data_IF_737818656497
#
_entry.id   IF_737818656497
#
_cell.length_a   1.000
_cell.length_b   1.000
_cell.length_c   1.000
_cell.angle_alpha   90.00
_cell.angle_beta   90.00
_cell.angle_gamma   90.00
#
_symmetry.space_group_name_H-M   'P 1'
#
loop_
_entity.id
_entity.type
_entity.pdbx_description
1 polymer ?
#
# COMPACT_ATOMS: atom_id res chain seq x y z
N UNK A 1 27.49 -11.36 -13.58
CA UNK A 1 26.29 -11.45 -13.02
C UNK A 1 26.27 -11.01 -11.77
N UNK A 2 25.49 -10.03 -11.49
CA UNK A 2 25.03 -8.73 -10.13
C UNK A 2 24.29 -9.99 -9.30
N UNK A 3 24.84 -10.11 -8.29
CA UNK A 3 23.56 -10.90 -7.45
C UNK A 3 23.10 -9.51 -6.56
N UNK A 4 21.92 -9.65 -6.60
CA UNK A 4 21.28 -8.62 -5.91
C UNK A 4 21.19 -8.32 -4.09
N UNK A 5 21.28 -7.56 -3.38
CA UNK A 5 21.82 -7.82 -2.15
C UNK A 5 20.18 -7.60 -1.39
N UNK A 6 20.08 -7.40 0.17
CA UNK A 6 18.85 -7.50 0.76
C UNK A 6 17.95 -6.63 0.48
N UNK A 7 18.67 -5.57 0.39
CA UNK A 7 18.35 -4.37 0.22
C UNK A 7 17.46 -4.21 -1.47
N UNK A 8 18.01 -4.35 -2.52
CA UNK A 8 17.94 -4.59 -3.58
C UNK A 8 16.44 -5.51 -3.84
N UNK A 9 16.96 -6.93 -3.54
CA UNK A 9 15.33 -7.34 -2.87
C UNK A 9 13.98 -7.25 -2.56
N UNK A 10 14.46 -6.63 -1.39
CA UNK A 10 13.26 -5.54 -0.63
C UNK A 10 12.67 -4.60 -1.18
N UNK A 11 13.42 -3.87 -1.97
CA UNK A 11 13.20 -2.95 -2.84
C UNK A 11 12.63 -2.86 -4.13
N UNK A 12 12.88 -4.05 -4.66
CA UNK A 12 11.93 -4.72 -5.65
C UNK A 12 10.71 -5.68 -5.52
N UNK A 13 10.85 -6.34 -4.43
CA UNK A 13 9.43 -7.11 -3.98
C UNK A 13 8.42 -5.94 -3.46
N UNK A 14 8.95 -4.51 -2.91
CA UNK A 14 7.83 -3.61 -2.38
C UNK A 14 7.49 -2.50 -3.78
N UNK A 15 8.57 -2.44 -4.85
CA UNK A 15 7.52 -2.53 -5.96
C UNK A 15 6.74 -3.41 -6.42
N UNK A 16 6.78 -4.71 -7.10
CA UNK A 16 5.77 -5.59 -7.09
C UNK A 16 4.95 -5.55 -6.57
N UNK A 17 4.74 -5.14 -4.94
CA UNK A 17 3.85 -5.20 -4.14
C UNK A 17 2.63 -4.11 -4.57
N UNK A 18 3.45 -3.01 -4.98
CA UNK A 18 2.74 -1.91 -5.13
C UNK A 18 1.73 -1.92 -5.98
N UNK A 19 2.35 -2.39 -7.56
CA UNK A 19 1.88 -3.04 -8.92
C UNK A 19 0.85 -3.79 -9.03
N UNK A 20 1.06 -4.92 -8.30
CA UNK A 20 -0.20 -5.81 -8.48
C UNK A 20 -1.10 -5.40 -7.60
N UNK A 21 -1.29 -4.85 -6.13
CA UNK A 21 -2.09 -4.39 -5.68
C UNK A 21 -2.91 -3.05 -5.75
N UNK A 22 -2.25 -2.26 -6.53
CA UNK A 22 -2.59 -1.22 -7.47
C UNK A 22 -3.51 -1.44 -8.89
N UNK A 23 -3.49 -2.51 -9.13
CA UNK A 23 -4.11 -3.44 -10.13
C UNK A 23 -5.30 -4.12 -9.15
N UNK A 24 -5.47 -4.71 -8.77
CA UNK A 24 -6.71 -4.64 -7.90
C UNK A 24 -7.36 -4.11 -7.62
N UNK A 25 -6.89 -3.32 -6.55
CA UNK A 25 -7.37 -2.00 -6.19
C UNK A 25 -8.02 -1.10 -7.82
N UNK A 26 -7.62 -1.11 -9.06
CA UNK A 26 -8.32 -0.66 -9.82
C UNK A 26 -9.33 -1.29 -10.68
N UNK A 27 -9.24 -2.67 -10.59
CA UNK A 27 -10.01 -3.55 -11.02
C UNK A 27 -11.25 -3.72 -10.07
N UNK A 28 -11.65 -3.29 -8.64
CA UNK A 28 -12.17 -3.19 -7.62
C UNK A 28 -13.06 -1.91 -8.50
N UNK A 29 -12.29 -0.85 -8.59
CA UNK A 29 -12.76 0.80 -8.95
C UNK A 29 -13.62 0.16 -10.09
N UNK A 30 -13.12 -0.51 -11.28
CA UNK A 30 -13.96 -0.52 -12.75
C UNK A 30 -15.42 -1.47 -12.26
N UNK A 31 -15.13 -2.19 -11.21
CA UNK A 31 -16.66 -3.12 -10.62
C UNK A 31 -17.47 -2.00 -9.87
N UNK A 32 -17.31 -0.56 -9.62
CA UNK A 32 -17.55 0.30 -8.71
C UNK A 32 -17.91 -0.62 -7.23
N UNK A 33 -16.75 -1.30 -6.81
CA UNK A 33 -16.40 -1.90 -5.43
C UNK A 33 -14.95 -1.29 -4.60
N UNK A 34 -14.99 -0.96 -3.66
CA UNK A 34 -14.06 -0.05 -2.59
C UNK A 34 -13.54 -1.37 -1.46
N UNK A 35 -11.91 -1.51 -1.18
CA UNK A 35 -11.77 -2.61 -0.64
C UNK A 35 -11.70 -2.04 0.84
N UNK A 36 -11.55 -0.76 1.01
CA UNK A 36 -11.12 -0.55 1.94
C UNK A 36 -10.82 -0.17 3.61
N UNK A 37 -10.25 -1.85 3.27
CA UNK A 37 -9.08 -2.45 4.37
C UNK A 37 -8.04 -3.18 3.95
N UNK A 38 -7.29 -2.07 3.22
CA UNK A 38 -5.79 -2.30 2.19
C UNK A 38 -4.81 -2.15 3.74
N UNK A 39 -3.87 -3.10 4.39
CA UNK A 39 -3.34 -3.71 5.30
C UNK A 39 -2.64 -4.29 4.99
N UNK A 40 -0.87 -4.84 5.68
CA UNK A 40 0.02 -5.71 5.60
C UNK A 40 -0.69 -7.00 5.68
N UNK A 41 -1.59 -7.49 6.69
CA UNK A 41 -1.88 -8.62 6.96
C UNK A 41 -3.54 -9.34 5.67
N UNK A 42 -3.55 -7.97 4.94
CA UNK A 42 -4.70 -8.69 3.99
C UNK A 42 -3.90 -8.48 2.62
N UNK A 43 -2.24 -8.50 2.68
CA UNK A 43 -2.30 -8.59 1.31
C UNK A 43 -1.17 -10.05 1.47
N UNK A 44 -1.54 -11.14 0.69
CA UNK A 44 -1.01 -12.40 0.25
C UNK A 44 -0.05 -12.76 -0.54
N UNK A 45 1.08 -12.97 -0.16
CA UNK A 45 2.28 -13.34 -1.31
C UNK A 45 2.02 -14.72 -1.37
N UNK A 46 2.20 -15.18 -2.74
CA UNK A 46 2.02 -16.65 -3.46
C UNK A 46 3.89 -16.24 -3.93
N UNK A 47 4.73 -17.28 -3.27
CA UNK A 47 6.23 -17.32 -3.62
C UNK A 47 6.75 -17.65 -4.81
N UNK A 48 5.94 -19.24 -5.51
CA UNK A 48 6.13 -19.04 -6.88
C UNK A 48 4.80 -19.45 -7.62
N UNK A 49 4.90 -18.95 -8.72
CA UNK A 49 5.83 -17.32 -8.91
C UNK A 49 5.42 -16.09 -7.86
N UNK A 50 6.19 -15.24 -7.52
CA UNK A 50 5.92 -14.25 -6.85
C UNK A 50 4.92 -12.86 -7.10
N UNK A 51 3.46 -13.35 -6.23
CA UNK A 51 2.79 -12.42 -7.17
C UNK A 51 1.96 -11.90 -5.63
N UNK A 52 1.54 -10.88 -5.43
CA UNK A 52 0.59 -10.42 -4.19
C UNK A 52 -0.56 -10.37 -4.51
N UNK A 53 -1.62 -10.73 -3.73
CA UNK A 53 -3.18 -10.76 -3.63
C UNK A 53 -3.76 -9.88 -3.02
N UNK A 54 -4.63 -9.29 -2.88
CA UNK A 54 -5.73 -8.76 -2.16
C UNK A 54 -6.54 -9.62 -1.24
N UNK A 55 -6.93 -9.62 -0.11
CA UNK A 55 -7.47 -10.71 0.29
C UNK A 55 -8.62 -9.98 1.61
N UNK A 56 -9.36 -10.51 2.28
CA UNK A 56 -10.82 -10.01 3.30
C UNK A 56 -11.23 -9.19 2.88
N UNK A 57 -12.17 -9.66 1.88
CA UNK A 57 -13.50 -8.33 1.11
C UNK A 57 -14.75 -8.38 2.13
N UNK A 58 -14.48 -8.57 3.49
CA UNK A 58 -15.15 -8.10 4.58
C UNK A 58 -16.37 -7.00 4.84
N UNK A 59 -15.22 -6.16 4.31
CA UNK A 59 -15.52 -4.65 4.34
C UNK A 59 -16.09 -4.23 3.46
N UNK A 60 -15.59 -4.31 1.88
CA UNK A 60 -16.29 -4.53 0.69
C UNK A 60 -17.64 -3.83 0.64
N UNK A 61 -17.77 -2.58 -0.31
CA UNK A 61 -19.26 -2.07 -0.32
C UNK A 61 -18.91 -1.04 -1.73
N UNK A 62 -20.35 -1.24 -2.26
CA UNK A 62 -20.74 -0.45 -3.54
C UNK A 62 -19.66 0.95 -3.62
N UNK A 63 -19.81 1.61 -4.46
CA UNK A 63 -19.47 3.57 -4.32
C UNK A 63 -20.60 3.88 -3.68
N UNK A 64 -21.60 3.40 -4.04
CA UNK A 64 -22.87 4.31 -3.79
C UNK A 64 -23.41 4.41 -2.53
N UNK A 65 -22.65 3.65 -1.43
CA UNK A 65 -23.28 4.06 0.16
C UNK A 65 -22.44 3.92 1.13
N UNK A 66 -21.85 4.81 1.28
CA UNK A 66 -20.28 4.78 1.97
C UNK A 66 -20.45 5.28 3.58
N UNK A 67 -21.29 5.02 4.09
CA UNK A 67 -21.17 4.95 6.13
C UNK A 67 -21.31 4.22 6.22
N UNK A 68 -20.00 2.89 6.32
CA UNK A 68 -19.81 1.32 6.81
C UNK A 68 -19.28 1.54 8.22
N UNK A 69 -19.48 1.58 9.32
CA UNK A 69 -19.26 1.69 10.50
C UNK A 69 -18.50 0.74 10.51
N UNK A 70 -17.84 -0.37 10.31
CA UNK A 70 -17.54 -1.71 11.12
C UNK A 70 -15.88 -1.76 11.30
N UNK A 71 -15.34 -0.60 11.39
CA UNK A 71 -13.55 -1.02 11.28
C UNK A 71 -13.23 -0.96 12.71
N UNK A 72 -12.21 -1.70 12.87
CA UNK A 72 -11.48 -2.10 14.19
C UNK A 72 -10.70 -0.91 14.20
N UNK A 73 -10.40 -1.09 15.52
CA UNK A 73 -9.42 0.28 16.33
C UNK A 73 -8.03 0.11 15.22
N UNK A 74 -7.38 -0.82 15.22
CA UNK A 74 -5.99 -1.74 14.28
C UNK A 74 -6.20 -1.00 13.07
N UNK A 75 -7.10 -0.98 12.36
CA UNK A 75 -7.52 -1.01 10.88
C UNK A 75 -7.14 0.35 10.08
N UNK A 76 -7.76 1.72 11.33
CA UNK A 76 -8.23 2.94 11.27
C UNK A 76 -6.88 3.82 11.30
N UNK A 77 -6.07 3.40 11.87
CA UNK A 77 -4.57 3.79 11.45
C UNK A 77 -4.26 4.17 9.89
N UNK A 78 -4.75 3.30 8.83
CA UNK A 78 -4.66 3.40 7.55
C UNK A 78 -5.59 3.99 6.83
N UNK A 79 -6.63 4.69 7.66
CA UNK A 79 -7.30 5.50 7.14
C UNK A 79 -6.90 6.79 6.37
N UNK A 80 -7.23 7.04 5.52
CA UNK A 80 -7.03 8.27 4.58
C UNK A 80 -7.67 9.72 5.51
N UNK A 81 -7.28 10.98 4.88
CA UNK A 81 -7.59 12.14 5.85
C UNK A 81 -9.03 12.25 5.87
N UNK A 82 -9.35 12.11 4.32
CA UNK A 82 -10.82 12.26 3.61
C UNK A 82 -11.50 11.24 4.07
N UNK A 83 -11.31 9.90 4.86
CA UNK A 83 -11.76 9.23 5.52
C UNK A 83 -12.28 9.30 6.80
N UNK A 84 -11.33 9.81 7.61
CA UNK A 84 -10.87 10.62 8.77
C UNK A 84 -11.93 11.88 8.99
N UNK A 85 -12.00 13.09 8.18
CA UNK A 85 -13.01 14.27 8.26
C UNK A 85 -13.42 14.10 6.71
N UNK A 86 -15.19 13.64 6.47
CA UNK A 86 -15.88 13.69 5.76
C UNK A 86 -15.84 15.11 4.95
N UNK A 87 -15.43 16.31 5.90
CA UNK A 87 -15.35 17.43 4.75
C UNK A 87 -14.00 17.88 4.03
N UNK A 88 -13.30 17.22 3.97
CA UNK A 88 -12.09 16.81 3.06
C UNK A 88 -12.88 16.34 1.76
N UNK A 89 -13.50 15.59 2.09
CA UNK A 89 -14.27 15.05 0.46
C UNK A 89 -15.98 14.97 0.99
N UNK A 90 -16.12 16.66 0.30
CA UNK A 90 -17.67 16.40 0.23
C UNK A 90 -18.38 15.90 -1.01
N UNK A 91 -17.60 15.01 -1.68
CA UNK A 91 -18.34 14.44 -2.87
C UNK A 91 -17.96 12.93 -2.80
N UNK A 92 -17.47 12.58 -1.30
CA UNK A 92 -17.60 11.07 -1.27
C UNK A 92 -15.80 10.49 -1.02
N UNK A 93 -15.46 9.39 -0.69
CA UNK A 93 -13.80 9.10 -1.13
C UNK A 93 -14.50 7.79 -1.78
N UNK A 94 -13.12 7.24 -2.38
CA UNK A 94 -13.17 6.45 -3.47
C UNK A 94 -11.86 5.45 -2.86
N UNK A 95 -11.55 5.13 -4.56
CA UNK A 95 -10.06 4.34 -4.73
C UNK A 95 -9.12 5.02 -4.36
N UNK A 96 -9.14 6.31 -4.15
CA UNK A 96 -8.19 7.14 -3.72
C UNK A 96 -7.98 6.54 -2.61
N UNK A 97 -8.94 6.69 -1.70
CA UNK A 97 -8.10 6.20 -0.21
C UNK A 97 -7.38 4.75 0.29
N UNK A 98 -7.47 4.31 -0.91
CA UNK A 98 -7.69 2.19 -0.98
C UNK A 98 -6.07 2.30 -1.69
N UNK A 99 -5.77 3.30 -2.39
CA UNK A 99 -3.96 3.83 -2.68
C UNK A 99 -3.37 4.38 -1.86
N UNK A 100 -4.00 5.07 -0.55
CA UNK A 100 -3.26 5.87 0.35
C UNK A 100 -2.88 4.64 1.51
N UNK A 101 -4.21 3.91 1.83
CA UNK A 101 -3.89 2.77 2.80
C UNK A 101 -2.53 1.57 2.04
N UNK A 102 -2.19 1.52 0.95
CA UNK A 102 -1.78 0.63 0.24
C UNK A 102 0.05 1.80 0.61
N UNK A 103 -0.27 3.06 0.50
CA UNK A 103 1.27 3.82 0.58
C UNK A 103 1.77 3.31 2.25
N UNK A 104 0.61 3.77 3.33
CA UNK A 104 1.08 3.19 4.58
C UNK A 104 1.60 1.85 4.63
N UNK A 105 0.85 0.75 4.09
CA UNK A 105 1.11 -0.17 4.18
C UNK A 105 2.50 -0.59 3.47
N UNK A 106 2.98 0.06 2.39
CA UNK A 106 4.17 0.22 1.41
C UNK A 106 5.42 0.28 2.74
N UNK A 107 5.36 1.72 3.57
CA UNK A 107 6.09 2.05 4.06
C UNK A 107 6.29 1.58 5.44
N UNK A 108 5.39 1.03 6.22
CA UNK A 108 5.26 0.16 7.37
C UNK A 108 5.91 -1.26 7.11
N UNK A 109 6.26 -1.98 5.95
CA UNK A 109 6.56 -3.13 5.66
C UNK A 109 8.01 -2.64 5.25
N UNK A 110 8.28 -2.06 4.60
CA UNK A 110 9.87 -1.39 4.36
C UNK A 110 10.41 -0.83 6.09
N UNK A 111 9.56 -0.16 6.75
CA UNK A 111 10.44 0.47 8.10
C UNK A 111 10.04 -0.54 8.93
N UNK A 112 9.00 -1.80 8.97
CA UNK A 112 8.88 -2.59 10.23
C UNK A 112 8.15 -1.74 11.64
N UNK A 113 7.40 -0.19 11.28
CA UNK A 113 6.94 0.69 11.78
C UNK A 113 5.62 1.80 11.14
N UNK A 114 4.78 1.28 11.17
CA UNK A 114 3.37 1.80 10.75
C UNK A 114 3.50 3.77 11.53
N UNK A 115 3.47 4.37 10.53
CA UNK A 115 4.07 5.85 11.25
C UNK A 115 3.14 6.57 12.28
N UNK A 116 1.38 5.78 12.27
CA UNK A 116 1.23 6.41 12.80
C UNK A 116 0.50 5.22 14.41
N UNK A 117 1.26 4.44 14.33
CA UNK A 117 0.62 3.14 15.39
C UNK A 117 0.23 3.94 16.92
N UNK A 118 0.43 4.81 17.33
CA UNK A 118 0.25 5.54 18.90
C UNK A 118 -0.56 6.34 18.62
N UNK A 119 -0.76 6.83 17.27
CA UNK A 119 -2.03 7.96 17.56
C UNK A 119 -3.72 7.86 17.52
N UNK A 120 -4.50 8.23 17.27
CA UNK A 120 -5.86 8.16 17.36
C UNK A 120 -6.01 9.65 16.11
N UNK A 121 -7.25 8.95 15.66
CA UNK A 121 -7.84 9.90 13.75
C UNK A 121 -7.13 11.14 14.55
N UNK A 122 -8.19 11.66 15.18
CA UNK A 122 -7.65 13.41 15.09
C UNK A 122 -6.71 13.68 14.93
N UNK A 123 -5.60 12.98 15.88
CA UNK A 123 -4.24 13.49 15.97
C UNK A 123 -3.82 13.29 14.69
N UNK A 124 -3.79 12.09 13.85
CA UNK A 124 -3.51 11.53 12.46
C UNK A 124 -4.06 12.42 11.52
N UNK A 125 -5.36 12.94 11.47
CA UNK A 125 -5.35 14.29 10.67
C UNK A 125 -4.53 15.21 10.56
N UNK A 126 -4.39 16.10 11.66
CA UNK A 126 -3.75 17.24 12.20
C UNK A 126 -2.15 17.06 11.82
N UNK A 127 -1.64 15.79 11.93
CA UNK A 127 -0.09 15.87 11.43
C UNK A 127 0.06 15.18 10.09
N UNK A 128 -0.76 14.55 9.43
CA UNK A 128 -0.99 14.43 8.15
C UNK A 128 -0.61 15.76 6.80
N UNK A 129 -1.11 16.79 7.42
CA UNK A 129 -1.23 18.24 6.85
C UNK A 129 0.06 18.75 6.76
N UNK A 130 0.94 18.27 7.46
CA UNK A 130 2.66 18.80 7.56
C UNK A 130 3.29 17.44 7.98
N UNK A 131 3.26 16.35 8.21
CA UNK A 131 3.98 15.32 7.53
C UNK A 131 4.57 14.83 6.24
N UNK A 132 6.00 15.28 6.72
CA UNK A 132 6.58 13.91 5.48
C UNK A 132 7.19 12.76 5.82
N UNK A 133 6.80 11.79 4.89
CA UNK A 133 7.01 10.58 5.13
C UNK A 133 8.71 10.31 4.97
N UNK A 134 8.94 9.93 6.45
CA UNK A 134 10.73 9.32 6.74
C UNK A 134 10.74 8.02 6.16
N UNK A 135 11.74 8.02 4.70
CA UNK A 135 11.84 7.08 3.82
C UNK A 135 13.68 6.48 4.19
N UNK A 136 13.42 4.90 4.36
CA UNK A 136 14.75 4.84 4.44
C UNK A 136 15.66 5.07 3.14
N UNK A 137 16.71 5.46 3.27
CA UNK A 137 17.69 5.57 2.22
C UNK A 137 18.22 4.57 1.75
N UNK A 138 17.43 3.19 2.07
CA UNK A 138 18.25 1.88 0.69
C UNK A 138 17.00 1.83 -0.06
N UNK A 139 15.85 2.53 -0.02
CA UNK A 139 14.97 2.37 -0.62
C UNK A 139 15.56 3.08 -1.96
N UNK A 140 15.23 2.71 -3.27
CA UNK A 140 15.47 3.06 -4.80
C UNK A 140 14.72 4.71 -4.56
N UNK A 141 15.14 5.61 -5.30
CA UNK A 141 14.39 6.67 -5.44
C UNK A 141 13.06 6.95 -6.08
N UNK A 142 13.04 5.86 -6.82
CA UNK A 142 11.79 5.57 -7.85
C UNK A 142 11.00 4.82 -6.54
N UNK A 143 10.89 4.06 -5.98
CA UNK A 143 9.84 3.50 -4.77
C UNK A 143 9.66 4.70 -3.80
N UNK A 144 10.76 5.05 -3.51
CA UNK A 144 10.28 6.69 -2.49
C UNK A 144 9.62 7.63 -2.79
N UNK A 145 9.83 7.78 -4.26
CA UNK A 145 8.62 8.79 -4.93
C UNK A 145 7.59 8.17 -5.11
N UNK A 146 7.43 6.65 -5.57
CA UNK A 146 6.14 6.01 -5.64
C UNK A 146 5.16 6.19 -3.75
N UNK A 147 5.77 6.03 -3.38
CA UNK A 147 5.56 5.99 -1.73
C UNK A 147 4.96 7.61 -1.50
N UNK A 148 5.82 8.73 -2.02
CA UNK A 148 5.37 9.81 -1.45
C UNK A 148 3.70 10.16 -2.26
N UNK A 149 3.51 9.81 -3.50
CA UNK A 149 2.52 10.33 -3.86
C UNK A 149 1.66 9.13 -3.78
N UNK A 150 1.44 8.15 -3.37
CA UNK A 150 0.69 7.64 -2.88
C UNK A 150 -0.06 7.84 -1.51
N UNK A 151 0.99 8.80 -0.39
CA UNK A 151 0.59 9.43 0.51
C UNK A 151 0.35 10.72 0.59
N UNK A 152 -0.01 11.38 -0.58
CA UNK A 152 -0.17 12.56 -0.78
C UNK A 152 -1.44 12.80 0.34
N UNK A 153 -1.61 14.26 0.75
CA UNK A 153 -2.64 14.62 1.63
C UNK A 153 -3.66 14.66 1.20
N UNK A 154 -3.82 15.38 -0.11
CA UNK A 154 -5.14 15.51 -0.94
C UNK A 154 -5.87 14.36 -1.63
N UNK A 155 -6.77 13.84 -1.97
CA UNK A 155 -6.63 12.63 -2.47
C UNK A 155 -6.76 12.92 -3.88
N UNK A 156 -6.46 13.88 -4.62
CA UNK A 156 -7.04 14.29 -5.97
C UNK A 156 -5.25 14.24 -6.67
N UNK A 157 -4.82 14.44 -6.19
CA UNK A 157 -3.16 14.34 -6.04
C UNK A 157 -2.60 13.10 -6.32
N UNK A 158 -3.14 11.77 -5.63
CA UNK A 158 -2.67 10.62 -5.45
C UNK A 158 -2.93 9.65 -7.32
N UNK A 159 -2.49 8.94 -7.33
CA UNK A 159 -2.69 8.06 -8.68
C UNK A 159 -3.69 7.28 -9.23
N UNK A 160 -4.59 7.47 -10.12
CA UNK A 160 -5.68 6.89 -10.27
C UNK A 160 -5.18 5.77 -11.76
N UNK A 161 -4.09 6.22 -12.28
CA UNK A 161 -4.07 5.75 -13.59
C UNK A 161 -3.68 4.85 -14.00
N UNK A 162 -3.21 3.12 -14.46
CA UNK A 162 -2.61 2.48 -14.97
C UNK A 162 -1.84 2.59 -15.27
N UNK A 163 -1.32 3.85 -16.70
CA UNK A 163 -0.42 3.95 -17.10
C UNK A 163 0.90 4.41 -16.11
N UNK A 164 0.46 5.75 -15.21
CA UNK A 164 1.41 6.23 -14.29
C UNK A 164 2.32 5.49 -13.60
N UNK A 165 1.45 4.16 -12.94
CA UNK A 165 2.60 3.30 -11.89
C UNK A 165 3.25 2.53 -12.53
N UNK A 166 2.40 1.36 -13.65
CA UNK A 166 3.61 0.93 -14.40
C UNK A 166 4.22 1.22 -15.24
N UNK A 167 4.12 2.74 -16.57
CA UNK A 167 5.29 3.10 -17.23
C UNK A 167 6.43 3.59 -16.73
N UNK A 168 5.78 4.25 -15.53
CA UNK A 168 6.95 5.54 -15.09
C UNK A 168 8.00 4.32 -14.03
N UNK A 169 8.40 3.33 -14.24
CA UNK A 169 9.59 2.91 -12.89
C UNK A 169 9.92 1.17 -13.52
N UNK A 170 9.84 1.43 -15.02
CA UNK A 170 9.88 -0.22 -15.58
C UNK A 170 9.98 -1.37 -14.77
N UNK A 171 9.26 -1.63 -14.55
CA UNK A 171 8.39 -2.66 -13.40
C UNK A 171 8.00 -3.86 -14.56
N UNK A 172 7.70 -3.80 -15.64
CA UNK A 172 7.42 -4.45 -16.67
C UNK A 172 8.78 -5.35 -16.88
N UNK A 173 10.00 -5.22 -16.50
CA UNK A 173 11.09 -5.52 -16.63
C UNK A 173 11.85 -6.09 -15.65
N UNK A 174 11.10 -6.66 -14.82
CA UNK A 174 11.47 -6.83 -13.59
C UNK A 174 11.61 -8.72 -13.52
N UNK A 175 13.17 -9.11 -13.36
CA UNK A 175 13.06 -10.60 -13.60
C UNK A 175 11.63 -11.27 -12.66
N UNK A 176 11.76 -12.38 -13.68
CA UNK A 176 10.44 -13.62 -12.78
C UNK A 176 11.83 -14.18 -11.89
N UNK A 177 12.79 -14.31 -12.03
CA UNK A 177 13.38 -15.18 -11.22
C UNK A 177 14.07 -13.92 -10.13
N UNK A 178 13.81 -14.10 -9.56
CA UNK A 178 14.38 -13.81 -8.03
C UNK A 178 15.46 -14.54 -7.86
N UNK A 179 16.74 -14.69 -7.93
CA UNK A 179 17.87 -15.35 -8.04
C UNK A 179 17.95 -16.80 -6.85
N UNK A 180 17.24 -16.67 -5.53
CA UNK A 180 17.19 -17.58 -4.63
C UNK A 180 15.48 -17.83 -4.21
N UNK A 181 14.30 -18.73 -4.11
CA UNK A 181 13.56 -18.33 -3.18
C UNK A 181 13.70 -18.33 -2.03
N UNK A 182 14.44 -18.94 -1.47
CA UNK A 182 15.08 -18.90 -0.22
C UNK A 182 15.26 -17.87 0.70
N UNK A 183 15.89 -16.92 -0.27
CA UNK A 183 16.48 -15.00 0.32
C UNK A 183 15.70 -14.56 -0.24
N UNK A 184 14.40 -14.72 -0.84
CA UNK A 184 13.11 -13.93 -1.09
C UNK A 184 12.17 -14.28 0.35
N UNK A 185 12.23 -15.17 0.61
CA UNK A 185 11.20 -15.83 1.80
C UNK A 185 11.82 -15.27 2.98
N UNK A 186 13.29 -14.95 3.26
CA UNK A 186 14.05 -14.23 4.17
C UNK A 186 13.52 -13.76 4.33
N UNK A 187 13.65 -12.63 3.46
CA UNK A 187 13.38 -11.21 3.37
C UNK A 187 11.89 -10.87 3.81
N UNK A 188 11.16 -11.46 3.36
CA UNK A 188 10.15 -11.41 3.67
C UNK A 188 9.74 -11.91 5.26
N UNK A 189 9.88 -13.29 5.42
CA UNK A 189 10.16 -13.17 6.89
C UNK A 189 10.82 -12.18 7.71
N UNK A 190 11.43 -11.64 8.00
CA UNK A 190 12.40 -10.53 8.40
C UNK A 190 11.81 -9.18 8.08
N UNK A 191 10.89 -8.92 7.42
CA UNK A 191 10.72 -7.48 7.08
C UNK A 191 8.95 -7.71 6.90
N UNK A 192 8.47 -8.70 6.98
CA UNK A 192 6.73 -8.52 6.56
C UNK A 192 6.47 -9.98 7.37
N UNK A 193 6.69 -10.03 8.62
CA UNK A 193 6.79 -11.03 9.42
C UNK A 193 4.85 -11.43 9.36
N UNK A 194 4.27 -10.47 9.84
CA UNK A 194 2.65 -10.61 9.37
C UNK A 194 1.90 -11.08 8.40
N UNK A 195 2.77 -11.42 7.01
CA UNK A 195 2.24 -12.41 6.15
C UNK A 195 2.28 -13.51 5.98
N UNK A 196 2.73 -14.19 7.14
CA UNK A 196 2.60 -15.36 7.51
C UNK A 196 2.08 -16.29 8.37
N UNK A 197 1.26 -15.55 9.26
CA UNK A 197 0.29 -15.70 10.34
C UNK A 197 -1.48 -15.69 9.80
N UNK A 198 -1.35 -16.78 9.01
CA UNK A 198 -2.43 -17.78 8.68
C UNK A 198 -2.77 -18.97 8.74
#
# INVERSE_FOLDING_TARGET
MHVMDKTEHLDLLLKRMINHIADALLFLKSQNILHRDVKPSNILLNQNPIIFKLCDFGICGQLIDSVTSTMTKGTRIYLAPERIDRNLSPHGYGVRSDMWALGLSTLEIATNKHPFFEMIEPAILIKVETWIPELPSYLSVELQQLIIWLLKSRQEDRPIKYENILTSFAIQSLPTEITKEEEVVKIIIENIPQLYEN
#
